data_IF_601023708842
#
_entry.id   IF_601023708842
#
_cell.length_a   1.000
_cell.length_b   1.000
_cell.length_c   1.000
_cell.angle_alpha   90.00
_cell.angle_beta   90.00
_cell.angle_gamma   90.00
#
_symmetry.space_group_name_H-M   'P 1'
#
loop_
_entity.id
_entity.type
_entity.pdbx_description
1 polymer ?
#
# COMPACT_ATOMS: atom_id res chain seq x y z
N UNK A 1 14.25 9.59 -6.26
CA UNK A 1 13.99 8.36 -5.66
C UNK A 1 12.71 8.99 -4.98
N UNK A 2 11.93 7.78 -4.81
CA UNK A 2 10.23 8.28 -3.57
C UNK A 2 10.62 7.70 -2.46
N UNK A 3 9.56 8.11 -1.70
CA UNK A 3 9.49 7.19 -0.54
C UNK A 3 8.20 7.04 0.72
N UNK A 4 7.57 6.08 1.13
CA UNK A 4 6.24 6.27 1.92
C UNK A 4 6.06 5.18 2.73
N UNK A 5 5.39 4.89 3.58
CA UNK A 5 4.63 4.01 4.52
C UNK A 5 3.95 2.93 4.09
N UNK A 6 3.91 1.82 4.14
CA UNK A 6 3.92 0.26 3.67
C UNK A 6 3.54 -0.44 5.07
N UNK A 7 2.40 -0.05 5.62
CA UNK A 7 1.18 0.87 5.66
C UNK A 7 1.03 1.73 7.03
N UNK A 8 0.53 2.95 7.27
CA UNK A 8 0.37 3.40 8.44
C UNK A 8 -1.36 2.66 8.80
N UNK A 9 -1.65 1.95 9.32
CA UNK A 9 -2.76 1.77 10.41
C UNK A 9 -3.63 2.96 10.55
N UNK A 10 -5.09 2.72 10.08
CA UNK A 10 -5.99 3.70 10.67
C UNK A 10 -6.19 4.00 11.75
N UNK A 11 -6.43 2.60 12.48
CA UNK A 11 -6.60 3.15 13.97
C UNK A 11 -5.92 4.15 15.36
N UNK A 12 -4.74 4.43 14.38
CA UNK A 12 -3.59 5.24 14.98
C UNK A 12 -3.53 6.54 14.78
N UNK A 13 -4.33 7.31 13.98
CA UNK A 13 -4.34 8.14 12.98
C UNK A 13 -6.39 8.95 12.71
N UNK A 14 -5.99 10.00 13.42
CA UNK A 14 -7.54 10.59 12.97
C UNK A 14 -6.60 11.26 11.08
N UNK A 15 -8.08 10.91 10.24
CA UNK A 15 -7.45 11.23 9.34
C UNK A 15 -7.19 12.60 9.01
N UNK A 16 -7.70 13.80 9.62
CA UNK A 16 -6.93 14.76 8.99
C UNK A 16 -6.09 15.48 9.43
N UNK A 17 -5.42 14.68 11.02
CA UNK A 17 -4.03 14.96 11.20
C UNK A 17 -3.25 14.27 9.82
N UNK A 18 -3.65 13.32 10.00
CA UNK A 18 -2.65 12.56 8.99
C UNK A 18 -2.94 13.30 7.85
N UNK A 19 -3.94 13.47 6.83
CA UNK A 19 -3.65 14.46 5.51
C UNK A 19 -2.70 15.56 5.82
N UNK A 20 -2.58 16.42 6.68
CA UNK A 20 -1.81 16.78 7.42
C UNK A 20 -0.55 16.51 7.59
N UNK A 21 -0.23 15.85 7.74
CA UNK A 21 1.28 15.23 8.02
C UNK A 21 1.88 14.79 6.86
N UNK A 22 1.20 14.00 5.98
CA UNK A 22 1.43 13.84 4.38
C UNK A 22 1.45 15.08 3.88
N UNK A 23 0.75 16.06 4.10
CA UNK A 23 0.70 17.35 3.05
C UNK A 23 2.27 18.60 3.56
N UNK A 24 2.53 18.03 5.23
CA UNK A 24 4.13 18.49 5.27
C UNK A 24 5.19 17.78 4.51
N UNK A 25 5.30 16.63 4.43
CA UNK A 25 6.53 15.53 4.30
C UNK A 25 6.24 15.81 2.60
N UNK A 26 4.97 16.39 1.98
CA UNK A 26 4.95 16.24 0.66
C UNK A 26 6.01 17.50 0.00
N UNK A 27 5.43 19.12 0.77
CA UNK A 27 6.31 20.01 0.49
C UNK A 27 8.01 19.90 0.81
N UNK A 28 8.13 19.38 2.25
CA UNK A 28 9.17 19.12 2.34
C UNK A 28 10.21 18.32 1.86
N UNK A 29 9.89 17.28 1.01
CA UNK A 29 10.43 16.15 0.19
C UNK A 29 10.29 16.91 -1.22
N UNK A 30 9.49 17.93 -1.05
CA UNK A 30 9.24 18.66 -2.75
C UNK A 30 8.40 17.25 -3.98
N UNK A 31 7.61 16.80 -3.19
CA UNK A 31 6.98 16.24 -4.14
C UNK A 31 7.53 14.38 -4.17
N UNK A 32 8.16 13.96 -2.96
CA UNK A 32 8.52 12.30 -3.32
C UNK A 32 7.85 11.48 -2.15
N UNK A 33 6.37 12.10 -1.44
CA UNK A 33 5.75 11.20 -0.73
C UNK A 33 4.67 10.38 -1.44
N UNK A 34 4.89 8.57 -1.12
CA UNK A 34 3.69 8.25 -1.41
C UNK A 34 2.90 7.28 -0.59
N UNK A 35 1.77 7.94 -0.22
CA UNK A 35 1.11 7.63 1.06
C UNK A 35 0.70 6.48 1.21
N UNK A 36 0.99 5.34 1.94
CA UNK A 36 0.22 3.86 2.19
C UNK A 36 -0.44 3.91 3.39
N UNK A 37 -1.50 3.49 3.07
CA UNK A 37 -2.47 3.27 4.38
C UNK A 37 -3.00 2.17 4.34
N UNK A 38 -3.44 1.48 5.52
CA UNK A 38 -4.37 0.38 5.60
C UNK A 38 -4.92 -0.10 7.01
N UNK A 39 -5.78 -0.80 7.29
CA UNK A 39 -6.64 -1.19 8.43
C UNK A 39 -5.64 -1.51 9.24
N UNK A 40 -4.24 -1.94 9.63
CA UNK A 40 -3.50 -2.38 10.34
C UNK A 40 -3.73 -4.20 10.48
N UNK A 41 -3.09 -4.34 11.58
CA UNK A 41 -3.23 -6.09 11.85
C UNK A 41 -4.32 -6.24 13.40
N UNK A 42 -5.65 -6.07 13.20
CA UNK A 42 -6.56 -6.28 13.92
C UNK A 42 -6.55 -7.89 14.79
N UNK A 43 -7.11 -7.46 16.03
CA UNK A 43 -6.54 -8.78 16.90
C UNK A 43 -5.40 -9.50 16.80
N UNK A 44 -4.84 -9.11 16.39
CA UNK A 44 -2.97 -9.46 16.49
C UNK A 44 -1.93 -8.88 17.30
N UNK A 45 -2.10 -7.28 16.83
CA UNK A 45 -0.99 -6.75 17.18
C UNK A 45 -1.16 -6.09 18.69
N UNK A 46 -0.26 -6.57 19.63
CA UNK A 46 -0.34 -6.27 20.83
C UNK A 46 -0.52 -4.53 20.99
N UNK A 47 -0.30 -3.74 19.84
CA UNK A 47 -0.01 -2.02 20.25
C UNK A 47 -1.05 -1.57 20.61
N UNK A 48 -2.05 -2.21 20.20
CA UNK A 48 -3.61 -1.21 20.72
C UNK A 48 -3.53 -1.27 21.71
N UNK A 49 -4.19 -2.59 22.72
CA UNK A 49 -3.73 -2.29 24.17
C UNK A 49 -2.66 -1.45 24.72
N UNK A 50 -1.17 -1.79 24.36
CA UNK A 50 -0.30 -0.84 24.98
C UNK A 50 -0.21 0.31 24.80
N UNK A 51 -1.11 0.91 23.98
CA UNK A 51 -1.03 2.40 24.04
C UNK A 51 -2.64 2.71 24.34
N UNK A 52 -3.42 2.22 25.02
CA UNK A 52 -4.88 2.27 25.08
C UNK A 52 -5.83 2.84 24.32
N UNK A 53 -5.81 1.96 22.81
CA UNK A 53 -6.96 2.43 21.92
C UNK A 53 -7.51 0.90 21.79
N UNK A 54 -9.12 1.38 21.02
CA UNK A 54 -9.86 0.28 20.77
C UNK A 54 -9.04 -0.47 19.30
N UNK A 55 -9.25 -1.93 19.70
CA UNK A 55 -8.96 -2.52 18.18
C UNK A 55 -10.60 -2.98 17.88
N UNK A 56 -10.42 -2.21 16.42
CA UNK A 56 -11.78 -2.81 15.86
C UNK A 56 -12.18 -4.14 15.55
N UNK A 57 -13.18 -4.84 15.68
CA UNK A 57 -13.26 -5.67 15.36
C UNK A 57 -14.35 -6.16 14.20
N UNK A 58 -14.53 -7.31 13.38
CA UNK A 58 -15.43 -7.77 12.88
C UNK A 58 -15.40 -6.66 11.26
N UNK A 59 -16.70 -6.07 10.81
CA UNK A 59 -16.70 -5.79 9.63
C UNK A 59 -16.11 -3.54 10.12
N UNK A 60 -16.18 -3.43 10.84
CA UNK A 60 -15.81 -2.17 11.83
C UNK A 60 -14.83 -1.64 10.70
N UNK A 61 -13.35 -2.21 11.00
CA UNK A 61 -12.08 -1.56 10.41
C UNK A 61 -12.46 -1.06 8.82
N UNK A 62 -13.13 -2.09 7.83
CA UNK A 62 -13.36 -1.51 6.91
C UNK A 62 -14.00 -0.47 6.18
N UNK A 63 -15.41 -0.57 7.37
CA UNK A 63 -15.97 0.57 7.40
C UNK A 63 -15.46 2.14 7.97
N UNK A 64 -15.18 1.86 8.45
CA UNK A 64 -13.96 3.11 8.90
C UNK A 64 -12.44 3.46 8.07
N UNK A 65 -12.33 2.21 7.37
CA UNK A 65 -11.05 2.86 6.24
C UNK A 65 -11.54 3.10 5.57
N UNK A 66 -13.09 2.80 5.09
CA UNK A 66 -13.59 3.61 3.75
C UNK A 66 -13.59 5.13 4.40
N UNK A 67 -14.41 5.42 5.05
CA UNK A 67 -14.70 6.71 5.39
C UNK A 67 -13.25 7.67 5.65
N UNK A 68 -12.15 7.44 6.38
CA UNK A 68 -11.11 7.62 6.46
C UNK A 68 -10.08 8.11 5.34
N UNK A 69 -10.78 7.25 4.06
CA UNK A 69 -9.82 7.35 2.85
C UNK A 69 -10.24 8.27 1.93
N UNK A 70 -12.05 8.34 1.95
CA UNK A 70 -12.50 9.26 1.45
C UNK A 70 -12.15 10.75 2.16
N UNK A 71 -12.06 10.95 3.47
CA UNK A 71 -11.24 12.14 4.32
C UNK A 71 -10.27 12.66 3.58
N UNK A 72 -9.36 12.01 3.74
CA UNK A 72 -8.09 11.99 3.34
C UNK A 72 -8.11 12.60 1.98
N UNK A 73 -8.49 11.87 1.04
CA UNK A 73 -8.86 12.21 -0.32
C UNK A 73 -8.95 13.43 -0.59
N UNK A 74 -10.16 13.73 -0.29
CA UNK A 74 -11.00 14.86 -0.13
C UNK A 74 -10.17 15.92 0.11
N UNK A 75 -9.76 16.04 1.23
CA UNK A 75 -8.75 16.73 2.52
C UNK A 75 -7.83 17.46 1.00
N UNK A 76 -6.86 16.51 0.67
CA UNK A 76 -5.53 16.61 -0.23
C UNK A 76 -5.60 17.05 -1.65
N UNK A 77 -7.05 16.90 -2.12
CA UNK A 77 -7.55 17.56 -3.36
C UNK A 77 -8.50 18.73 -3.35
N UNK A 78 -8.76 19.45 -2.13
CA UNK A 78 -9.56 20.52 -1.71
C UNK A 78 -9.00 21.25 -1.19
N UNK A 79 -9.46 22.57 -1.35
CA UNK A 79 -9.00 23.84 -0.43
C UNK A 79 -10.03 23.96 0.78
N UNK A 80 -10.72 23.84 0.73
CA UNK A 80 -11.88 23.68 1.92
C UNK A 80 -12.42 22.35 1.84
N UNK A 81 -13.25 21.77 2.95
CA UNK A 81 -13.38 20.25 2.28
C UNK A 81 -14.86 20.34 4.05
N UNK A 82 -16.14 19.84 3.50
CA UNK A 82 -16.87 19.33 4.28
C UNK A 82 -17.06 17.50 4.28
N UNK A 83 -17.72 16.82 5.03
CA UNK A 83 -18.04 15.42 5.27
C UNK A 83 -18.42 15.46 6.59
N UNK A 84 -19.73 14.64 6.43
CA UNK A 84 -20.45 14.15 7.44
C UNK A 84 -20.82 12.45 7.60
N UNK A 85 -19.58 11.62 8.02
CA UNK A 85 -19.87 10.59 7.72
C UNK A 85 -20.35 9.70 9.36
N UNK A 86 -20.18 8.45 9.71
CA UNK A 86 -20.32 7.94 10.53
C UNK A 86 -19.67 7.79 11.54
N UNK A 87 -18.51 7.87 11.23
CA UNK A 87 -17.25 8.10 12.08
C UNK A 87 -16.24 9.40 12.06
N UNK A 88 -16.36 10.03 11.14
CA UNK A 88 -15.68 11.38 10.86
C UNK A 88 -16.96 12.62 9.97
N UNK A 89 -16.39 13.48 10.58
CA UNK A 89 -16.71 14.49 10.10
C UNK A 89 -15.70 16.31 10.19
N UNK A 90 -16.07 16.60 9.11
CA UNK A 90 -15.45 17.84 8.98
C UNK A 90 -16.20 19.01 8.19
N UNK A 91 -16.28 20.21 9.15
CA UNK A 91 -16.69 21.42 8.91
C UNK A 91 -15.34 22.60 8.43
N UNK A 92 -16.07 23.14 6.87
CA UNK A 92 -15.06 23.91 6.48
C UNK A 92 -13.49 23.58 7.01
N UNK A 93 -13.39 22.75 6.70
CA UNK A 93 -11.93 22.25 7.20
C UNK A 93 -11.10 22.55 6.20
N UNK A 94 -9.75 23.63 6.23
CA UNK A 94 -8.82 24.33 5.16
C UNK A 94 -7.48 23.28 5.21
N UNK A 95 -7.26 22.84 3.79
CA UNK A 95 -6.01 22.82 3.40
C UNK A 95 -4.98 23.36 2.51
N UNK A 96 -4.60 24.30 3.40
CA UNK A 96 -3.48 25.05 2.72
C UNK A 96 -1.90 25.00 3.58
N UNK A 97 -0.88 25.29 2.67
CA UNK A 97 -0.90 25.48 1.14
C UNK A 97 -1.46 24.13 0.24
N UNK A 98 -1.86 24.11 -0.69
CA UNK A 98 -2.19 22.91 -1.57
C UNK A 98 -1.06 21.76 -1.94
N UNK A 99 -0.97 20.50 -1.72
CA UNK A 99 0.05 19.72 -2.29
C UNK A 99 1.03 20.17 -3.48
N UNK A 100 1.77 19.80 -3.43
CA UNK A 100 3.51 20.49 -4.36
C UNK A 100 2.77 19.01 -5.09
N UNK A 101 2.10 17.67 -5.17
CA UNK A 101 2.07 16.23 -5.55
C UNK A 101 0.40 16.88 -6.73
N UNK A 102 0.43 16.59 -7.61
CA UNK A 102 -1.20 16.79 -8.34
C UNK A 102 -1.18 15.37 -9.16
N UNK A 103 -2.64 14.99 -8.65
CA UNK A 103 -4.38 15.76 -7.80
C UNK A 103 -3.88 15.77 -6.37
N UNK A 104 -3.23 14.87 -5.88
CA UNK A 104 -2.01 15.03 -4.39
C UNK A 104 -1.26 13.98 -4.62
N UNK A 105 -0.69 13.46 -3.40
CA UNK A 105 -0.12 12.69 -3.42
C UNK A 105 -0.10 11.30 -3.57
N UNK A 106 0.34 10.41 -4.11
CA UNK A 106 -0.46 9.19 -4.58
C UNK A 106 -0.59 8.31 -3.25
N UNK A 107 -1.88 7.98 -3.06
CA UNK A 107 -2.31 6.74 -1.91
C UNK A 107 -2.20 5.25 -2.80
N UNK A 108 -1.13 4.79 -1.64
CA UNK A 108 -0.88 3.34 -1.37
C UNK A 108 -1.64 2.19 -0.84
N UNK A 109 -3.00 1.89 -1.20
CA UNK A 109 -3.77 1.10 -0.78
C UNK A 109 -3.27 -0.31 -0.38
N UNK A 110 -2.71 -1.12 1.19
CA UNK A 110 -2.91 -2.38 1.26
C UNK A 110 -4.29 -2.78 1.47
N UNK A 111 -4.55 -4.29 0.67
CA UNK A 111 -5.90 -4.68 0.41
C UNK A 111 -5.26 -6.37 0.47
N UNK A 112 -6.48 -6.94 0.86
CA UNK A 112 -6.30 -8.52 0.49
C UNK A 112 -7.73 -8.58 0.44
N UNK A 113 -8.70 -8.39 1.46
CA UNK A 113 -10.21 -8.97 1.13
C UNK A 113 -10.58 -8.10 0.24
N UNK A 114 -12.03 -8.90 0.05
CA UNK A 114 -13.21 -8.38 -1.56
C UNK A 114 -13.56 -7.16 -1.35
N UNK A 115 -14.09 -6.28 -0.17
CA UNK A 115 -14.27 -5.10 0.33
C UNK A 115 -13.14 -4.23 0.05
N UNK A 116 -12.04 -4.40 0.76
CA UNK A 116 -10.72 -3.74 0.41
C UNK A 116 -10.17 -3.71 -0.98
N UNK A 117 -10.54 -4.50 -1.80
CA UNK A 117 -10.12 -4.21 -2.85
C UNK A 117 -10.99 -3.18 -4.24
N UNK A 118 -12.20 -3.33 -3.84
CA UNK A 118 -13.17 -2.47 -4.04
C UNK A 118 -12.77 -0.95 -4.23
N UNK A 119 -12.62 -0.54 -2.24
CA UNK A 119 -12.03 0.29 -1.96
C UNK A 119 -10.67 1.16 -2.20
N UNK A 120 -9.67 -0.01 -3.29
CA UNK A 120 -8.71 0.55 -3.41
C UNK A 120 -9.03 0.90 -4.71
N UNK A 121 -9.45 -0.31 -5.89
CA UNK A 121 -10.20 0.21 -7.25
C UNK A 121 -10.61 1.70 -7.45
N UNK A 122 -11.51 2.02 -6.39
CA UNK A 122 -11.78 3.39 -5.94
C UNK A 122 -10.71 4.28 -5.94
N UNK A 123 -9.44 4.28 -4.90
CA UNK A 123 -9.19 5.76 -4.46
C UNK A 123 -7.67 5.34 -4.13
N UNK A 124 -7.29 3.90 -4.60
CA UNK A 124 -5.43 4.42 -4.46
C UNK A 124 -5.45 4.45 -6.06
N UNK A 125 -4.01 5.47 -6.15
CA UNK A 125 -3.17 5.41 -7.34
C UNK A 125 -1.96 4.10 -7.16
N UNK A 126 -1.88 3.32 -6.32
CA UNK A 126 -1.06 2.04 -6.16
C UNK A 126 -1.88 1.17 -5.10
N UNK A 127 -1.98 0.04 -5.62
CA UNK A 127 -2.97 -1.33 -4.67
C UNK A 127 -1.45 -1.88 -4.03
N UNK A 128 -1.54 -2.57 -2.89
CA UNK A 128 -0.73 -3.18 -2.26
C UNK A 128 -0.97 -4.16 -1.91
N UNK A 129 0.22 -5.66 -2.40
CA UNK A 129 -0.63 -6.85 -1.94
C UNK A 129 0.78 -7.61 -0.73
N UNK A 130 0.68 -8.45 -0.07
CA UNK A 130 1.51 -9.24 0.43
C UNK A 130 1.33 -10.34 0.24
N UNK A 131 0.28 -11.27 -1.01
CA UNK A 131 0.11 -12.41 -1.13
C UNK A 131 -0.40 -13.51 -0.33
N UNK A 132 -0.10 -13.10 1.36
CA UNK A 132 -0.68 -13.95 2.28
C UNK A 132 -1.25 -13.74 3.40
N UNK A 133 -2.02 -13.60 4.11
CA UNK A 133 -2.56 -13.47 5.81
C UNK A 133 -1.55 -14.60 6.51
N UNK A 134 -1.25 -15.51 5.94
CA UNK A 134 -0.20 -16.86 6.61
C UNK A 134 1.04 -16.59 6.33
N UNK A 135 1.94 -16.60 7.04
CA UNK A 135 3.36 -15.88 7.03
C UNK A 135 4.17 -17.38 6.52
N UNK A 136 3.35 -18.57 6.62
CA UNK A 136 4.26 -19.95 6.58
C UNK A 136 3.52 -20.81 5.03
N UNK A 137 2.56 -19.64 4.64
CA UNK A 137 2.23 -19.94 3.00
C UNK A 137 3.11 -20.39 2.12
N UNK A 138 3.22 -21.35 1.61
CA UNK A 138 3.71 -21.71 0.47
C UNK A 138 3.99 -20.94 -0.82
N UNK A 139 5.07 -20.98 -1.51
CA UNK A 139 5.48 -19.72 -2.94
C UNK A 139 3.99 -19.74 -3.61
N UNK A 140 3.42 -21.25 -4.15
CA UNK A 140 2.41 -21.42 -4.99
C UNK A 140 1.31 -20.82 -4.59
N UNK A 141 0.76 -21.30 -3.24
CA UNK A 141 -0.13 -20.27 -3.08
C UNK A 141 -0.27 -18.91 -3.05
N UNK A 142 0.76 -17.91 -2.26
CA UNK A 142 1.12 -17.06 -2.50
C UNK A 142 0.97 -16.43 -4.05
N UNK A 143 1.61 -16.94 -4.50
CA UNK A 143 1.14 -16.65 -6.39
C UNK A 143 -0.16 -16.65 -6.64
N UNK A 144 -0.65 -18.31 -6.57
CA UNK A 144 -1.85 -17.91 -6.98
C UNK A 144 -3.38 -17.40 -5.95
N UNK A 145 -2.91 -16.54 -5.23
CA UNK A 145 -3.61 -15.73 -4.52
C UNK A 145 -3.38 -14.15 -4.97
N UNK A 146 -2.27 -14.03 -5.21
CA UNK A 146 -1.59 -12.79 -5.75
C UNK A 146 -2.56 -12.49 -7.16
N UNK A 147 -2.32 -13.54 -7.87
CA UNK A 147 -2.81 -13.60 -9.93
C UNK A 147 -4.60 -13.34 -9.35
N UNK A 148 -5.12 -14.15 -8.62
CA UNK A 148 -6.63 -13.67 -8.29
C UNK A 148 -7.03 -12.86 -8.01
N UNK A 149 -5.72 -11.89 -6.41
CA UNK A 149 -6.38 -10.62 -6.47
C UNK A 149 -6.27 -9.79 -7.40
N UNK A 150 -5.20 -9.85 -8.42
CA UNK A 150 -5.05 -8.87 -9.45
C UNK A 150 -6.04 -8.61 -10.72
N UNK A 151 -6.80 -10.20 -10.65
CA UNK A 151 -8.44 -10.31 -11.86
C UNK A 151 -8.90 -9.48 -11.43
N UNK A 152 -9.30 -9.84 -9.84
CA UNK A 152 -10.23 -9.32 -8.98
C UNK A 152 -10.21 -7.83 -9.05
N UNK A 153 -9.23 -6.69 -8.76
CA UNK A 153 -9.32 -5.52 -8.58
C UNK A 153 -8.66 -4.86 -10.08
N UNK A 154 -8.69 -5.57 -11.26
CA UNK A 154 -8.49 -5.02 -12.63
C UNK A 154 -10.16 -5.43 -12.69
N UNK A 155 -10.86 -6.29 -12.92
CA UNK A 155 -12.31 -5.85 -12.66
C UNK A 155 -13.26 -5.06 -11.70
N UNK A 156 -13.02 -4.91 -10.64
CA UNK A 156 -13.32 -3.71 -9.83
C UNK A 156 -13.13 -2.59 -10.57
N UNK A 157 -11.88 -2.03 -11.05
CA UNK A 157 -11.89 -0.60 -11.95
C UNK A 157 -12.51 -0.94 -12.99
N UNK A 158 -13.26 -2.28 -13.70
CA UNK A 158 -13.80 -1.67 -14.56
C UNK A 158 -15.27 -1.61 -14.40
N UNK A 159 -15.73 -2.24 -13.46
CA UNK A 159 -17.29 -2.32 -12.70
C UNK A 159 -17.16 -0.89 -12.47
N UNK A 160 -16.38 0.15 -12.12
CA UNK A 160 -16.48 1.50 -12.05
C UNK A 160 -16.24 2.51 -12.94
N UNK A 161 -15.95 1.92 -13.94
CA UNK A 161 -15.30 2.80 -15.50
C UNK A 161 -14.01 3.54 -14.82
N UNK A 162 -13.39 3.23 -14.40
CA UNK A 162 -11.73 2.94 -14.13
C UNK A 162 -11.01 2.24 -15.12
N UNK A 163 -9.88 2.56 -15.78
CA UNK A 163 -8.77 2.16 -16.30
C UNK A 163 -7.76 1.32 -15.34
N UNK A 164 -8.02 -0.31 -15.43
CA UNK A 164 -7.55 -0.97 -14.84
C UNK A 164 -5.52 -0.34 -14.46
N UNK A 165 -5.68 0.33 -16.02
CA UNK A 165 -3.68 0.04 -15.99
C UNK A 165 -3.23 1.49 -15.44
N UNK A 166 -4.32 2.19 -15.21
CA UNK A 166 -4.36 3.73 -14.06
C UNK A 166 -3.78 3.20 -12.34
N UNK A 167 -4.44 1.56 -12.45
CA UNK A 167 -3.78 1.72 -11.15
C UNK A 167 -2.61 0.80 -11.02
N UNK A 168 -1.56 1.23 -10.51
CA UNK A 168 -0.35 0.62 -10.06
C UNK A 168 -0.57 -1.10 -9.15
N UNK A 169 0.33 -2.28 -9.29
CA UNK A 169 0.12 -3.15 -8.88
C UNK A 169 1.72 -3.44 -8.14
N UNK A 170 1.33 -3.14 -6.82
CA UNK A 170 2.68 -3.06 -5.61
C UNK A 170 2.51 -4.48 -5.10
N UNK A 171 3.78 -5.20 -4.77
CA UNK A 171 3.45 -6.49 -4.03
C UNK A 171 5.55 -6.42 -3.19
N UNK A 172 4.79 -6.45 -1.57
CA UNK A 172 5.03 -6.34 -0.65
C UNK A 172 5.80 -8.32 -0.55
N UNK A 173 7.25 -8.41 -0.99
CA UNK A 173 7.77 -9.68 -0.67
C UNK A 173 8.18 -10.00 1.10
N UNK A 174 6.58 -10.48 1.51
CA UNK A 174 6.84 -10.89 3.25
C UNK A 174 6.67 -12.19 3.83
N UNK A 175 7.60 -13.20 3.22
CA UNK A 175 7.44 -14.70 3.69
C UNK A 175 9.08 -15.11 3.64
N UNK A 176 8.89 -16.05 4.66
CA UNK A 176 10.14 -17.06 4.44
C UNK A 176 11.08 -17.28 3.12
N UNK A 177 10.20 -17.45 1.94
CA UNK A 177 10.54 -17.53 0.56
C UNK A 177 10.94 -15.93 0.36
N UNK A 178 10.49 -15.22 0.72
CA UNK A 178 11.07 -13.75 -0.10
C UNK A 178 12.78 -13.57 0.89
N UNK A 179 12.96 -13.90 1.90
CA UNK A 179 13.98 -14.00 2.35
C UNK A 179 15.55 -14.52 1.57
N UNK A 180 14.59 -15.48 0.59
CA UNK A 180 15.85 -16.07 -0.38
C UNK A 180 15.43 -15.67 -1.68
N UNK A 181 14.93 -14.79 -1.98
CA UNK A 181 14.93 -13.98 -3.13
C UNK A 181 16.53 -13.39 -3.93
N UNK A 182 17.11 -12.82 -3.19
CA UNK A 182 18.77 -12.54 -3.26
C UNK A 182 19.56 -13.78 -3.10
N UNK A 183 19.07 -14.94 -3.22
CA UNK A 183 20.01 -16.53 -3.19
C UNK A 183 20.94 -16.14 -4.73
N UNK A 184 20.14 -15.95 -5.64
CA UNK A 184 21.32 -15.47 -7.00
C UNK A 184 20.60 -14.59 -7.72
N UNK A 185 21.47 -14.16 -9.20
CA UNK A 185 20.68 -13.09 -9.93
C UNK A 185 19.37 -14.01 -10.74
N UNK A 186 19.69 -15.30 -11.38
CA UNK A 186 18.92 -15.80 -11.95
C UNK A 186 17.52 -16.57 -10.81
N UNK A 187 17.59 -16.55 -9.71
CA UNK A 187 16.53 -16.41 -8.84
C UNK A 187 15.73 -15.43 -8.95
N UNK A 188 16.50 -14.14 -8.43
CA UNK A 188 15.49 -12.74 -8.46
C UNK A 188 15.44 -12.94 -9.83
N UNK A 189 15.53 -12.44 -10.97
CA UNK A 189 14.96 -12.29 -12.35
C UNK A 189 13.72 -13.22 -12.30
N UNK A 190 14.19 -14.42 -12.28
CA UNK A 190 12.87 -15.50 -12.50
C UNK A 190 11.06 -14.93 -11.59
N UNK A 191 11.29 -14.98 -10.31
CA UNK A 191 10.57 -14.32 -9.74
C UNK A 191 10.11 -12.91 -9.56
N UNK A 192 10.80 -12.19 -10.14
CA UNK A 192 10.28 -10.67 -10.49
C UNK A 192 9.60 -11.23 -11.76
N UNK A 193 9.92 -11.96 -13.08
CA UNK A 193 8.86 -12.08 -14.20
C UNK A 193 7.82 -12.93 -13.74
N UNK A 194 8.17 -13.44 -12.95
CA UNK A 194 6.41 -14.57 -13.03
C UNK A 194 5.62 -13.46 -12.00
N UNK A 195 6.11 -13.00 -11.47
CA UNK A 195 4.84 -11.55 -11.22
C UNK A 195 4.80 -10.36 -12.02
N UNK A 196 5.42 -10.22 -12.95
CA UNK A 196 5.25 -8.82 -13.93
C UNK A 196 4.60 -9.91 -14.56
N UNK A 197 4.45 -11.75 -15.25
CA UNK A 197 3.75 -12.02 -15.83
C UNK A 197 2.13 -12.18 -15.42
N UNK A 198 1.76 -11.46 -14.22
CA UNK A 198 0.77 -12.11 -13.56
C UNK A 198 0.18 -10.06 -13.26
N UNK A 199 0.77 -9.16 -13.86
CA UNK A 199 0.42 -8.23 -13.80
C UNK A 199 1.03 -7.25 -12.42
N UNK A 200 2.17 -7.41 -11.80
CA UNK A 200 2.63 -7.05 -10.43
C UNK A 200 3.74 -6.36 -11.32
N UNK A 201 3.88 -4.71 -11.02
CA UNK A 201 4.58 -3.59 -12.05
C UNK A 201 5.77 -3.34 -10.79
N UNK A 202 5.32 -2.94 -9.40
CA UNK A 202 6.05 -2.36 -8.24
C UNK A 202 6.39 -3.75 -7.30
N UNK A 203 7.78 -3.73 -6.99
CA UNK A 203 8.34 -4.59 -6.08
C UNK A 203 9.12 -4.21 -5.14
N UNK A 204 8.71 -4.97 -4.23
CA UNK A 204 9.14 -4.43 -2.49
C UNK A 204 9.81 -5.51 -1.70
N UNK A 205 11.03 -5.14 -1.47
CA UNK A 205 11.80 -6.38 -0.78
C UNK A 205 12.26 -5.70 0.54
N UNK A 206 12.46 -6.80 1.87
CA UNK A 206 13.31 -6.50 3.20
C UNK A 206 15.04 -6.24 1.82
N UNK A 207 15.50 -5.50 3.09
CA UNK A 207 17.23 -5.28 3.20
C UNK A 207 17.37 -7.11 3.50
N UNK A 208 18.33 -7.87 2.97
CA UNK A 208 18.88 -9.05 3.63
C UNK A 208 19.69 -8.94 5.15
N UNK A 209 18.69 -8.97 6.12
CA UNK A 209 19.15 -8.44 7.08
C UNK A 209 19.83 -9.39 8.09
N UNK A 210 19.11 -11.01 7.90
CA UNK A 210 19.98 -11.79 8.54
C UNK A 210 20.90 -12.57 7.56
N UNK A 211 20.88 -12.88 6.38
CA UNK A 211 21.38 -13.42 5.25
C UNK A 211 22.74 -12.72 4.13
N UNK A 212 23.34 -12.15 5.32
CA UNK A 212 25.25 -11.12 4.61
C UNK A 212 25.30 -11.43 3.83
N UNK A 213 25.31 -13.15 3.27
CA UNK A 213 25.80 -13.45 2.14
C UNK A 213 24.79 -12.81 0.66
N UNK A 214 23.89 -12.62 0.72
CA UNK A 214 22.62 -11.84 0.13
C UNK A 214 23.13 -10.52 -0.21
N UNK A 215 23.58 -10.05 0.41
CA UNK A 215 24.21 -8.39 0.36
C UNK A 215 24.79 -8.18 -0.59
N UNK A 216 25.62 -9.27 -1.15
CA UNK A 216 26.52 -8.97 -2.31
C UNK A 216 25.37 -9.40 -4.06
N UNK A 217 24.74 -10.36 -3.87
CA UNK A 217 23.45 -10.23 -4.76
C UNK A 217 22.76 -9.48 -5.04
N UNK A 218 22.38 -8.81 -3.82
CA UNK A 218 21.58 -7.41 -3.77
C UNK A 218 22.48 -6.30 -4.61
N UNK A 219 23.63 -6.26 -4.50
CA UNK A 219 23.99 -4.96 -4.89
C UNK A 219 24.14 -5.13 -6.16
N UNK A 220 24.78 -6.48 -7.08
CA UNK A 220 24.19 -6.78 -8.59
C UNK A 220 23.20 -7.00 -8.57
N UNK A 221 22.43 -7.03 -8.20
CA UNK A 221 20.83 -6.35 -8.49
C UNK A 221 20.22 -5.54 -8.83
N UNK A 222 21.22 -4.90 -7.89
CA UNK A 222 20.92 -3.49 -8.39
C UNK A 222 21.47 -2.51 -9.16
N UNK A 223 22.69 -2.83 -9.01
CA UNK A 223 24.02 -2.88 -10.51
C UNK A 223 23.52 -2.93 -11.86
N UNK A 224 23.09 -4.16 -11.96
CA UNK A 224 23.20 -4.65 -13.36
C UNK A 224 21.49 -5.14 -13.93
N UNK A 225 20.68 -5.49 -12.91
CA UNK A 225 19.76 -6.65 -13.07
C UNK A 225 18.66 -5.49 -13.51
N UNK A 226 18.07 -4.51 -12.22
CA UNK A 226 17.14 -3.78 -12.45
C UNK A 226 17.48 -3.07 -13.63
N UNK A 227 18.30 -1.97 -13.81
CA UNK A 227 18.68 -1.53 -14.86
C UNK A 227 18.17 -1.95 -16.20
N UNK A 228 17.96 -3.16 -16.40
CA UNK A 228 17.79 -4.11 -17.97
C UNK A 228 16.50 -4.49 -17.84
N UNK A 229 15.69 -4.33 -16.47
CA UNK A 229 14.03 -4.55 -16.91
C UNK A 229 13.04 -3.54 -16.57
N UNK A 230 14.06 -2.24 -16.97
CA UNK A 230 12.69 -1.06 -16.96
C UNK A 230 12.63 -1.24 -18.50
#
# INVERSE_FOLDING_TARGET
MRFGTLVTSIPLRNPAVLARQALTIDHISNGRLELGIGTGVHGRDPVYEMIGIEDWEGPEPVKRFKEQIEVIDRLLRQSTSNYDGQFYRLKEAKMNPAPVQKPRPPLTIAAMGDNMLKIAAQYADTWNSYGSTDWRAPADIIFENTKTRVELIDKYCEDIGRNPESLSHSMLFYSKNSLKIFKNEENFSKIVRQYQGIGIDEFIFYLPFYESEQRSVLKKVAEDIIPSLR
#
